data_IF_441520727439
#
_entry.id   IF_441520727439
#
_cell.length_a   1.000
_cell.length_b   1.000
_cell.length_c   1.000
_cell.angle_alpha   90.00
_cell.angle_beta   90.00
_cell.angle_gamma   90.00
#
_symmetry.space_group_name_H-M   'P 1'
#
loop_
_entity.id
_entity.type
_entity.pdbx_description
1 polymer ?
#
# COMPACT_ATOMS: atom_id res chain seq x y z
N UNK A 1 -32.85 3.91 31.82
CA UNK A 1 -32.31 4.06 30.52
C UNK A 1 -31.06 4.71 30.50
N UNK A 2 -30.92 5.66 31.24
CA UNK A 2 -29.25 6.04 30.78
C UNK A 2 -28.33 5.53 31.08
N UNK A 3 -27.94 4.55 32.40
CA UNK A 3 -26.68 3.76 32.39
C UNK A 3 -26.79 2.63 31.51
N UNK A 4 -27.43 1.76 30.43
CA UNK A 4 -26.92 0.95 29.68
C UNK A 4 -26.99 1.38 28.81
N UNK A 5 -27.32 3.31 28.48
CA UNK A 5 -26.96 3.81 27.08
C UNK A 5 -25.09 3.82 27.68
N UNK A 6 -25.02 4.14 28.41
CA UNK A 6 -23.53 4.12 29.00
C UNK A 6 -22.52 3.02 28.77
N UNK A 7 -23.34 2.63 29.19
CA UNK A 7 -22.81 0.68 29.13
C UNK A 7 -22.45 0.84 27.53
N UNK A 8 -23.15 0.80 26.67
CA UNK A 8 -23.18 0.29 25.28
C UNK A 8 -22.00 1.57 24.59
N UNK A 9 -22.15 2.59 25.03
CA UNK A 9 -21.03 3.25 24.41
C UNK A 9 -19.56 2.93 24.62
N UNK A 10 -19.38 2.95 25.99
CA UNK A 10 -17.89 2.11 26.21
C UNK A 10 -17.64 1.04 25.78
N UNK A 11 -18.51 0.16 25.03
CA UNK A 11 -18.41 -0.92 24.69
C UNK A 11 -18.33 -1.25 23.33
N UNK A 12 -18.86 -0.21 22.56
CA UNK A 12 -18.80 0.36 21.11
C UNK A 12 -16.94 0.72 20.92
N UNK A 13 -16.67 1.61 22.04
CA UNK A 13 -15.36 2.55 21.70
C UNK A 13 -14.33 1.31 21.94
N UNK A 14 -14.57 0.02 22.53
CA UNK A 14 -13.54 -0.84 23.34
C UNK A 14 -13.35 -1.74 21.89
N UNK A 15 -14.15 -1.86 20.79
CA UNK A 15 -14.03 -2.70 19.54
C UNK A 15 -13.38 -2.12 18.55
N UNK A 16 -13.25 -0.68 18.69
CA UNK A 16 -12.61 -0.05 17.45
C UNK A 16 -10.97 0.17 18.00
N UNK A 17 -10.22 0.08 18.77
CA UNK A 17 -8.92 -0.27 19.41
C UNK A 17 -8.11 -2.02 19.42
N UNK A 18 -9.18 -2.44 19.01
CA UNK A 18 -8.78 -4.41 19.25
C UNK A 18 -8.60 -4.83 17.27
N UNK A 19 -8.47 -3.64 16.94
CA UNK A 19 -8.16 -4.22 15.36
C UNK A 19 -6.56 -3.96 14.83
N UNK A 20 -6.25 -5.20 15.26
CA UNK A 20 -4.87 -5.44 14.51
C UNK A 20 -4.58 -4.08 13.75
N UNK A 21 -4.04 -3.39 13.59
CA UNK A 21 -3.46 -2.72 12.33
C UNK A 21 -2.46 -3.44 11.69
N UNK A 22 -3.17 -3.41 10.07
CA UNK A 22 -2.68 -3.98 9.38
C UNK A 22 -0.77 -3.79 9.49
N UNK A 23 -0.21 -4.85 10.14
CA UNK A 23 1.56 -4.73 9.70
C UNK A 23 2.09 -4.02 8.27
N UNK A 24 2.13 -2.70 8.61
CA UNK A 24 2.90 -2.23 7.34
C UNK A 24 4.11 -2.26 7.54
N UNK A 25 4.63 -3.45 6.69
CA UNK A 25 6.01 -3.42 6.36
C UNK A 25 6.20 -2.78 6.46
N UNK A 26 7.67 -1.96 6.47
CA UNK A 26 7.97 -1.00 5.88
C UNK A 26 8.44 -0.66 4.62
N UNK A 27 7.70 -1.13 4.01
CA UNK A 27 7.95 -0.92 2.14
C UNK A 27 7.97 0.39 2.11
N UNK A 28 8.69 1.18 2.20
CA UNK A 28 8.92 2.62 1.55
C UNK A 28 7.86 2.84 0.63
N UNK A 29 7.68 1.48 -0.49
CA UNK A 29 7.13 1.49 -1.79
C UNK A 29 6.20 0.58 -2.07
N UNK A 30 5.35 1.15 -3.18
CA UNK A 30 3.61 0.43 -3.81
C UNK A 30 4.62 -0.58 -4.72
N UNK A 31 4.17 -2.35 -4.22
CA UNK A 31 4.47 -3.41 -5.11
C UNK A 31 3.19 -3.52 -6.03
N UNK A 32 3.78 -4.41 -6.88
CA UNK A 32 2.66 -4.32 -8.36
C UNK A 32 1.51 -4.37 -7.65
N UNK A 33 0.86 -3.39 -8.44
CA UNK A 33 -0.52 -3.55 -8.51
C UNK A 33 -0.84 -2.83 -6.97
N UNK A 34 0.01 -2.64 -6.29
CA UNK A 34 -0.11 -1.63 -5.00
C UNK A 34 -0.65 -0.49 -5.23
N UNK A 35 -1.19 0.19 -4.28
CA UNK A 35 -1.88 1.51 -4.54
C UNK A 35 -0.88 3.03 -4.89
N UNK A 36 -0.96 3.84 -5.41
CA UNK A 36 -0.37 4.74 -5.75
C UNK A 36 -0.92 5.93 -6.11
N UNK A 37 -0.13 7.48 -6.06
CA UNK A 37 -0.59 8.52 -6.56
C UNK A 37 0.16 9.24 -7.25
N UNK A 38 1.81 8.70 -6.90
CA UNK A 38 2.66 9.25 -7.83
C UNK A 38 3.40 7.94 -8.42
N UNK A 39 4.37 8.29 -8.93
CA UNK A 39 4.99 6.77 -9.50
C UNK A 39 6.17 6.65 -8.34
N UNK A 40 6.96 7.56 -7.63
CA UNK A 40 7.95 7.98 -6.66
C UNK A 40 7.13 6.59 -5.65
N UNK A 41 6.27 6.37 -5.38
CA UNK A 41 5.34 5.60 -4.40
C UNK A 41 5.66 4.19 -4.76
N UNK A 42 5.98 4.07 -6.21
CA UNK A 42 6.07 2.47 -6.32
C UNK A 42 7.61 1.79 -6.62
N UNK A 43 7.60 0.79 -6.51
CA UNK A 43 9.12 0.38 -6.58
C UNK A 43 9.42 0.17 -7.95
N UNK A 44 10.87 -0.21 -7.77
CA UNK A 44 11.68 -0.42 -9.03
C UNK A 44 11.13 -0.88 -9.96
N UNK A 45 11.29 -0.19 -10.51
CA UNK A 45 11.22 -0.95 -12.10
C UNK A 45 9.14 -0.69 -12.56
N UNK A 46 8.62 -0.19 -11.24
CA UNK A 46 7.44 0.49 -11.08
C UNK A 46 7.04 1.40 -11.63
N UNK A 47 6.03 2.33 -12.36
CA UNK A 47 5.18 3.72 -12.75
C UNK A 47 4.22 3.48 -11.81
N UNK A 48 3.63 4.62 -11.64
CA UNK A 48 2.22 5.32 -11.39
C UNK A 48 1.02 4.94 -12.13
N UNK A 49 0.11 3.82 -12.36
CA UNK A 49 -0.81 4.82 -13.42
C UNK A 49 -2.21 5.61 -13.04
N UNK A 50 -1.67 7.00 -12.76
CA UNK A 50 -2.58 7.52 -12.01
C UNK A 50 -4.32 7.64 -12.49
N UNK A 51 -4.79 7.31 -13.50
CA UNK A 51 -6.08 6.62 -13.58
C UNK A 51 -6.98 5.88 -12.71
N UNK A 52 -5.90 4.66 -12.41
CA UNK A 52 -6.31 3.71 -11.94
C UNK A 52 -5.32 3.36 -10.28
N UNK A 53 -4.54 4.43 -9.79
CA UNK A 53 -4.25 4.60 -9.03
C UNK A 53 -3.17 3.55 -8.38
N UNK A 54 -2.84 2.71 -9.47
CA UNK A 54 -2.03 1.57 -9.29
C UNK A 54 -0.52 1.22 -9.72
N UNK A 55 0.65 0.00 -8.72
CA UNK A 55 1.80 0.23 -9.61
C UNK A 55 1.80 -0.62 -11.12
N UNK A 56 2.04 -0.59 -12.27
CA UNK A 56 2.51 -1.18 -13.49
C UNK A 56 4.12 -0.87 -13.53
N UNK A 57 4.17 -2.69 -14.39
CA UNK A 57 5.66 -2.09 -14.99
C UNK A 57 5.85 -0.74 -15.94
N UNK A 58 7.12 -0.17 -15.85
CA UNK A 58 7.63 1.29 -16.74
C UNK A 58 8.01 0.35 -18.16
N UNK A 59 7.42 0.71 -18.84
CA UNK A 59 7.29 0.58 -19.90
C UNK A 59 8.78 1.48 -21.01
N UNK A 60 9.48 0.70 -22.00
CA UNK A 60 10.41 1.26 -22.51
C UNK A 60 11.76 0.70 -21.87
N UNK A 61 13.10 1.11 -22.32
CA UNK A 61 14.28 0.50 -22.29
C UNK A 61 14.47 0.80 -20.56
N UNK A 62 14.50 -0.20 -19.89
CA UNK A 62 14.96 0.15 -18.21
C UNK A 62 16.86 -0.24 -18.86
N UNK A 63 17.16 0.93 -18.18
CA UNK A 63 18.64 1.40 -17.77
C UNK A 63 19.21 0.55 -16.70
N UNK A 64 19.99 -0.51 -16.44
CA UNK A 64 20.56 -0.60 -15.33
C UNK A 64 21.03 0.56 -14.62
N UNK A 65 20.48 0.65 -12.85
CA UNK A 65 21.34 1.71 -11.98
C UNK A 65 20.44 2.79 -12.27
N UNK A 66 19.87 3.11 -13.33
CA UNK A 66 18.92 4.72 -13.58
C UNK A 66 17.60 4.39 -12.61
N UNK A 67 17.12 3.53 -11.73
CA UNK A 67 16.39 3.36 -10.79
C UNK A 67 16.61 2.74 -9.39
N UNK A 68 16.83 3.46 -8.85
CA UNK A 68 17.77 3.06 -7.51
C UNK A 68 17.09 2.68 -6.32
N UNK A 69 15.38 2.44 -6.31
CA UNK A 69 14.34 2.44 -5.60
C UNK A 69 14.18 0.71 -4.97
N UNK A 70 13.92 0.57 -4.36
CA UNK A 70 14.10 -0.47 -3.65
C UNK A 70 12.99 -1.74 -4.30
N UNK A 71 13.40 -2.61 -4.42
CA UNK A 71 12.46 -3.92 -4.70
C UNK A 71 11.49 -4.33 -3.74
N UNK A 72 10.22 -4.54 -4.46
CA UNK A 72 9.29 -4.66 -3.76
C UNK A 72 8.90 -6.27 -3.04
N UNK A 73 8.11 -6.42 -1.88
CA UNK A 73 7.70 -7.59 -1.91
C UNK A 73 7.00 -8.28 -2.76
N UNK A 74 6.64 -9.68 -3.36
CA UNK A 74 5.92 -10.29 -4.21
C UNK A 74 4.51 -9.93 -3.81
N UNK A 75 4.02 -10.28 -5.07
CA UNK A 75 4.25 -11.10 -6.45
C UNK A 75 5.02 -10.24 -7.01
N UNK A 76 5.65 -10.07 -7.85
CA UNK A 76 6.51 -9.22 -9.35
C UNK A 76 5.79 -9.31 -10.28
N UNK A 77 6.31 -8.53 -11.15
CA UNK A 77 5.29 -8.11 -12.52
C UNK A 77 5.70 -8.85 -13.38
N UNK A 78 4.64 -9.80 -14.23
CA UNK A 78 5.16 -10.30 -15.64
C UNK A 78 6.44 -9.90 -16.37
N UNK A 79 7.64 -10.65 -16.72
CA UNK A 79 8.39 -10.14 -17.20
C UNK A 79 7.73 -10.34 -18.77
N UNK A 80 7.71 -9.37 -19.89
CA UNK A 80 7.41 -9.26 -21.10
C UNK A 80 8.89 -9.25 -22.20
#
# INVERSE_FOLDING_TARGET
MQKFVFLIFLFVIGLVLVTPKPQKSEATCSPWLGFCQVSSNCCRNLVCLTYAAKCVPKHGLIIPGEDTRPIGPPPYAPIK
#
